data_IF_815579168879
#
_entry.id   IF_815579168879
#
_cell.length_a   1.000
_cell.length_b   1.000
_cell.length_c   1.000
_cell.angle_alpha   90.00
_cell.angle_beta   90.00
_cell.angle_gamma   90.00
#
_symmetry.space_group_name_H-M   'P 1'
#
loop_
_entity.id
_entity.type
_entity.pdbx_description
1 polymer ?
#
# COMPACT_ATOMS: atom_id res chain seq x y z
N UNK A 1 16.61 3.93 -29.17
CA UNK A 1 15.49 4.45 -29.59
C UNK A 1 15.76 5.20 -28.02
N UNK A 2 15.20 6.30 -27.78
CA UNK A 2 15.02 6.91 -26.69
C UNK A 2 14.23 6.30 -25.57
N UNK A 3 14.51 6.26 -24.18
CA UNK A 3 13.65 5.79 -23.30
C UNK A 3 11.90 6.14 -23.14
N UNK A 4 11.27 6.76 -23.40
CA UNK A 4 10.16 7.38 -23.82
C UNK A 4 9.56 6.85 -25.09
N UNK A 5 10.20 6.70 -26.53
CA UNK A 5 9.76 6.04 -27.55
C UNK A 5 9.57 4.18 -27.00
N UNK A 6 10.38 3.59 -26.36
CA UNK A 6 10.64 2.49 -25.75
C UNK A 6 9.40 1.95 -24.70
N UNK A 7 9.43 2.98 -24.07
CA UNK A 7 8.19 2.90 -22.92
C UNK A 7 6.66 2.75 -23.89
N UNK A 8 6.29 3.91 -24.73
CA UNK A 8 5.47 3.43 -25.68
C UNK A 8 5.11 2.50 -26.35
N UNK A 9 6.20 1.91 -26.79
CA UNK A 9 6.39 0.74 -27.67
C UNK A 9 6.20 -0.49 -26.69
N UNK A 10 6.34 -0.83 -25.48
CA UNK A 10 6.40 -1.34 -24.34
C UNK A 10 4.58 -1.74 -24.31
N UNK A 11 4.40 -0.38 -23.76
CA UNK A 11 2.83 -0.48 -23.67
C UNK A 11 1.80 -1.09 -24.42
N UNK A 12 2.23 -0.52 -25.76
CA UNK A 12 1.84 -0.86 -27.01
C UNK A 12 1.42 -2.70 -27.12
N UNK A 13 3.17 -3.75 -26.98
CA UNK A 13 2.64 -4.73 -26.51
C UNK A 13 2.25 -5.31 -25.35
N UNK A 14 2.09 -4.61 -24.86
CA UNK A 14 1.31 -4.93 -23.00
C UNK A 14 -0.65 -4.52 -23.36
N UNK A 15 -0.34 -3.37 -23.99
CA UNK A 15 -2.04 -3.38 -23.95
C UNK A 15 -2.81 -4.43 -24.41
N UNK A 16 -4.35 -4.06 -23.18
CA UNK A 16 -5.26 -4.94 -23.05
C UNK A 16 -6.38 -3.42 -22.83
N UNK A 17 -7.54 -3.41 -23.56
CA UNK A 17 -8.40 -2.37 -23.82
C UNK A 17 -9.21 -2.36 -22.27
N UNK A 18 -9.73 -3.29 -21.71
CA UNK A 18 -10.11 -2.94 -20.47
C UNK A 18 -9.05 -2.54 -19.49
N UNK A 19 -7.65 -2.75 -19.48
CA UNK A 19 -7.02 -2.63 -18.20
C UNK A 19 -6.18 -1.58 -18.71
N UNK A 20 -5.39 -0.69 -17.13
CA UNK A 20 -4.02 -0.26 -17.08
C UNK A 20 -2.99 -0.99 -16.98
N UNK A 21 -1.98 -0.97 -17.58
CA UNK A 21 -0.74 -1.32 -16.92
C UNK A 21 0.14 -0.41 -16.86
N UNK A 22 0.99 -1.02 -15.37
CA UNK A 22 2.45 -0.91 -14.92
C UNK A 22 3.36 -1.36 -15.40
N UNK A 23 4.43 -0.78 -15.98
CA UNK A 23 5.66 -1.85 -16.20
C UNK A 23 7.05 -1.30 -15.50
N UNK A 24 8.37 -2.33 -15.41
CA UNK A 24 9.59 -1.88 -15.16
C UNK A 24 10.30 -2.73 -16.01
N UNK A 25 11.33 -2.21 -16.89
CA UNK A 25 12.64 -3.51 -17.34
C UNK A 25 13.63 -3.43 -16.19
N UNK A 26 14.38 -4.68 -16.60
CA UNK A 26 15.28 -4.79 -15.82
C UNK A 26 16.23 -5.94 -16.20
N UNK A 27 17.16 -5.96 -17.00
CA UNK A 27 18.40 -7.64 -17.41
C UNK A 27 17.42 -8.02 -18.56
N UNK A 28 16.83 -7.50 -19.61
CA UNK A 28 15.92 -7.79 -20.66
C UNK A 28 14.79 -8.56 -20.31
N UNK A 29 13.86 -8.64 -18.64
CA UNK A 29 12.98 -9.02 -18.82
C UNK A 29 12.10 -7.46 -18.54
N UNK A 30 10.93 -7.46 -18.50
CA UNK A 30 9.82 -6.90 -18.73
C UNK A 30 8.92 -7.31 -17.58
N UNK A 31 9.13 -6.54 -16.52
CA UNK A 31 8.03 -7.03 -15.11
C UNK A 31 6.50 -6.12 -15.37
N UNK A 32 5.73 -6.73 -15.20
CA UNK A 32 4.73 -5.45 -15.63
C UNK A 32 3.46 -6.11 -15.25
N UNK A 33 1.94 -5.34 -14.58
CA UNK A 33 0.53 -5.55 -13.94
C UNK A 33 -0.17 -4.87 -14.83
N UNK A 34 -1.03 -5.86 -14.49
CA UNK A 34 -2.20 -5.18 -15.33
C UNK A 34 -3.05 -4.95 -14.11
N UNK A 35 -4.27 -3.97 -14.72
CA UNK A 35 -5.69 -3.05 -13.23
C UNK A 35 -6.55 -3.04 -14.10
N UNK A 36 -7.77 -3.98 -14.02
CA UNK A 36 -9.05 -3.79 -14.39
C UNK A 36 -8.97 -2.00 -14.49
N UNK A 37 -9.67 -0.98 -15.99
CA UNK A 37 -10.42 0.22 -15.73
C UNK A 37 -11.75 0.23 -14.93
N UNK A 38 -11.54 1.26 -14.35
CA UNK A 38 -12.81 1.36 -13.49
C UNK A 38 -12.66 0.30 -12.20
N UNK A 39 -12.03 -0.35 -11.72
CA UNK A 39 -11.76 -1.55 -10.67
C UNK A 39 -11.89 -0.36 -9.19
N UNK A 40 -12.71 -1.04 -8.14
CA UNK A 40 -12.31 -0.06 -7.25
C UNK A 40 -11.98 -1.22 -5.95
N UNK A 41 -10.94 -1.05 -6.39
CA UNK A 41 -9.70 -1.69 -4.98
C UNK A 41 -8.90 -0.78 -4.44
N UNK A 42 -8.52 -1.21 -3.49
CA UNK A 42 -6.99 -0.71 -2.59
C UNK A 42 -5.35 -0.93 -3.52
N UNK A 43 -5.39 -0.53 -5.09
CA UNK A 43 -4.36 -1.25 -5.89
C UNK A 43 -4.88 -0.46 -7.07
N UNK A 44 -3.80 -0.60 -7.80
CA UNK A 44 -3.62 -0.05 -8.72
C UNK A 44 -2.23 -0.38 -9.82
N UNK A 45 -2.28 -0.71 -11.25
CA UNK A 45 -1.27 -0.98 -11.85
C UNK A 45 0.14 -0.83 -11.01
N UNK A 46 0.29 0.28 -10.84
CA UNK A 46 1.68 0.81 -10.15
C UNK A 46 1.89 -0.16 -8.68
N UNK A 47 0.59 -0.03 -7.90
CA UNK A 47 0.40 -1.14 -6.49
C UNK A 47 0.92 -2.46 -6.94
N UNK A 48 0.11 -2.70 -7.34
CA UNK A 48 -0.13 -4.49 -7.89
C UNK A 48 1.53 -4.48 -8.22
N UNK A 49 1.97 -4.14 -9.17
CA UNK A 49 3.72 -4.14 -10.06
C UNK A 49 4.55 -4.14 -8.51
N UNK A 50 4.19 -2.94 -7.33
CA UNK A 50 5.53 -3.02 -6.65
C UNK A 50 5.01 -4.05 -5.54
N UNK A 51 4.36 -4.20 -4.89
CA UNK A 51 3.93 -5.28 -3.66
C UNK A 51 4.48 -6.77 -4.62
N UNK A 52 4.37 -6.99 -5.52
CA UNK A 52 4.26 -8.39 -6.09
C UNK A 52 5.60 -8.51 -5.98
N UNK A 53 6.36 -7.64 -6.60
CA UNK A 53 7.55 -7.29 -7.03
C UNK A 53 8.59 -8.16 -6.09
N UNK A 54 8.00 -7.34 -4.38
CA UNK A 54 8.66 -7.44 -3.45
C UNK A 54 8.26 -8.72 -2.58
N UNK A 55 6.95 -9.35 -3.47
CA UNK A 55 6.73 -10.58 -2.51
C UNK A 55 7.69 -11.66 -3.40
N UNK A 56 7.82 -11.52 -4.69
CA UNK A 56 8.19 -12.44 -5.31
C UNK A 56 9.67 -12.61 -5.55
N UNK A 57 10.73 -11.42 -5.48
CA UNK A 57 11.98 -10.78 -5.40
C UNK A 57 12.43 -10.62 -4.47
N UNK A 58 11.93 -10.22 -2.93
CA UNK A 58 12.11 -9.47 -1.89
C UNK A 58 13.16 -8.96 -1.95
N UNK A 59 14.45 -9.39 -1.87
CA UNK A 59 15.88 -8.15 -1.59
C UNK A 59 16.23 -8.23 -2.92
N UNK A 60 15.48 -8.94 -4.33
CA UNK A 60 16.31 -8.14 -5.69
C UNK A 60 15.15 -7.23 -5.80
N UNK A 61 13.90 -7.46 -5.44
CA UNK A 61 13.48 -6.14 -5.65
C UNK A 61 13.85 -4.83 -5.93
N UNK A 62 14.64 -4.42 -5.30
CA UNK A 62 14.82 -3.20 -4.88
C UNK A 62 16.49 -2.84 -5.96
N UNK A 63 16.64 -3.72 -6.98
CA UNK A 63 17.55 -3.49 -7.99
C UNK A 63 16.64 -3.34 -8.64
N UNK A 64 15.73 -4.11 -9.27
CA UNK A 64 14.49 -3.86 -10.33
C UNK A 64 13.68 -2.65 -9.99
N UNK A 65 13.48 -2.17 -8.65
CA UNK A 65 12.86 -0.89 -8.10
C UNK A 65 13.57 0.79 -8.92
N UNK A 66 14.56 0.71 -8.73
CA UNK A 66 15.94 1.17 -9.21
C UNK A 66 15.38 2.18 -10.38
N UNK A 67 14.85 1.22 -11.47
CA UNK A 67 14.77 1.77 -12.69
C UNK A 67 13.37 2.22 -12.57
N UNK A 68 13.22 2.48 -13.38
CA UNK A 68 12.05 4.00 -13.99
C UNK A 68 11.15 3.27 -14.13
N UNK A 69 10.24 2.99 -13.56
CA UNK A 69 8.25 2.18 -13.59
C UNK A 69 7.66 3.29 -14.61
N UNK A 70 7.10 2.93 -15.69
CA UNK A 70 6.43 3.05 -16.64
C UNK A 70 4.23 2.74 -16.46
N UNK A 71 3.95 3.69 -16.58
CA UNK A 71 2.36 3.08 -16.30
C UNK A 71 1.57 3.86 -17.39
N UNK A 72 0.39 3.57 -17.69
CA UNK A 72 -0.62 3.96 -18.91
C UNK A 72 -1.69 4.87 -18.13
N UNK A 73 -1.42 5.03 -16.79
CA UNK A 73 -2.59 5.98 -15.72
C UNK A 73 -2.28 6.68 -15.35
N UNK A 74 -2.58 7.90 -14.58
CA UNK A 74 -2.47 9.18 -13.56
C UNK A 74 -1.77 8.37 -12.93
N UNK A 75 -1.07 8.82 -12.06
CA UNK A 75 -0.25 8.38 -10.86
C UNK A 75 -1.21 9.54 -9.69
N UNK A 76 -2.12 8.65 -8.89
CA UNK A 76 -2.99 9.12 -7.47
C UNK A 76 -1.81 9.31 -6.75
N UNK A 77 -2.23 9.95 -5.65
CA UNK A 77 -1.75 10.12 -4.28
C UNK A 77 -1.16 8.63 -3.59
N UNK A 78 -2.08 7.80 -3.69
CA UNK A 78 -1.53 5.77 -3.32
C UNK A 78 -0.39 5.89 -4.38
N UNK A 79 -0.74 5.66 -5.42
CA UNK A 79 0.60 5.53 -6.81
C UNK A 79 2.03 6.16 -5.99
N UNK A 80 1.73 7.70 -6.05
CA UNK A 80 3.10 8.85 -5.75
C UNK A 80 3.93 8.08 -4.53
N UNK A 81 2.48 7.91 -3.27
CA UNK A 81 2.87 7.13 -1.58
C UNK A 81 4.11 6.15 -1.92
N UNK A 82 3.92 5.27 -2.53
CA UNK A 82 3.99 3.92 -2.67
C UNK A 82 5.39 3.75 -3.42
N UNK A 83 5.43 4.67 -4.81
CA UNK A 83 6.73 5.36 -5.52
C UNK A 83 8.13 5.82 -4.07
N UNK A 84 7.56 6.85 -3.64
CA UNK A 84 8.46 7.34 -2.75
C UNK A 84 9.10 6.44 -1.75
N UNK A 85 8.39 5.51 -1.05
CA UNK A 85 8.74 5.12 -0.15
C UNK A 85 9.89 3.59 -0.38
N UNK A 86 9.14 3.17 -1.79
CA UNK A 86 9.40 1.89 -2.17
C UNK A 86 10.55 1.71 -3.58
N UNK A 87 10.45 2.58 -4.05
CA UNK A 87 10.88 2.77 -5.70
C UNK A 87 11.50 3.78 -6.00
N UNK A 88 12.11 4.03 -7.38
CA UNK A 88 12.92 5.52 -7.07
C UNK A 88 12.42 6.41 -8.08
N UNK A 89 11.52 6.32 -9.14
CA UNK A 89 10.56 7.06 -9.82
C UNK A 89 9.58 6.31 -10.95
N UNK A 90 8.92 6.94 -11.23
CA UNK A 90 7.54 6.71 -12.34
C UNK A 90 7.23 7.69 -13.07
N UNK A 91 6.86 7.20 -14.63
CA UNK A 91 6.34 8.49 -15.31
C UNK A 91 4.77 7.37 -15.65
N UNK A 92 3.77 8.66 -15.70
CA UNK A 92 2.55 8.19 -15.86
C UNK A 92 1.75 8.44 -17.50
N UNK A 93 0.71 8.31 -17.35
CA UNK A 93 0.09 8.40 -18.74
C UNK A 93 0.91 8.02 -19.80
N UNK A 94 1.74 7.18 -20.19
CA UNK A 94 2.38 6.75 -21.44
C UNK A 94 1.30 6.24 -22.51
N UNK A 95 1.21 6.86 -23.42
CA UNK A 95 0.32 6.54 -24.66
C UNK A 95 1.35 4.97 -25.41
N UNK A 96 0.41 4.35 -25.51
CA UNK A 96 0.88 3.32 -26.60
C UNK A 96 0.80 3.68 -27.52
N UNK A 97 2.16 3.20 -28.26
CA UNK A 97 3.09 3.60 -29.73
C UNK A 97 3.38 2.10 -30.34
N UNK A 98 2.93 1.78 -31.31
CA UNK A 98 3.78 1.04 -32.07
C UNK A 98 5.00 1.53 -32.60
N UNK A 99 6.12 0.46 -32.54
CA UNK A 99 7.32 0.80 -33.27
C UNK A 99 7.87 0.01 -34.32
N UNK A 100 7.69 -0.07 -35.75
CA UNK A 100 7.92 -1.01 -36.49
C UNK A 100 9.48 -1.50 -36.48
N UNK A 101 10.57 -0.57 -35.73
CA UNK A 101 12.12 -1.11 -36.13
C UNK A 101 12.35 -1.46 -34.50
N UNK A 102 11.34 -2.09 -33.72
CA UNK A 102 11.90 -2.55 -32.38
C UNK A 102 11.90 -4.35 -32.70
N UNK A 103 13.06 -4.71 -33.02
CA UNK A 103 13.89 -5.87 -32.71
C UNK A 103 14.12 -6.64 -31.83
N UNK A 104 14.40 -6.26 -30.46
CA UNK A 104 14.90 -6.78 -29.01
C UNK A 104 13.90 -8.04 -28.61
N UNK A 105 14.84 -9.23 -28.36
CA UNK A 105 13.98 -10.35 -27.86
C UNK A 105 14.00 -10.05 -25.93
N UNK A 106 12.69 -8.99 -25.52
CA UNK A 106 12.38 -9.05 -24.06
C UNK A 106 11.69 -10.43 -23.37
N UNK A 107 11.79 -10.94 -22.38
CA UNK A 107 10.87 -11.18 -21.96
C UNK A 107 9.93 -10.54 -20.90
N UNK A 108 8.67 -11.58 -21.32
CA UNK A 108 7.87 -10.56 -20.20
C UNK A 108 6.96 -10.96 -18.96
N UNK A 109 7.08 -11.11 -17.80
CA UNK A 109 6.48 -11.59 -16.84
C UNK A 109 5.88 -10.55 -16.21
N UNK A 110 4.52 -11.20 -16.11
CA UNK A 110 3.50 -10.79 -15.32
C UNK A 110 3.13 -10.99 -13.57
N UNK A 111 3.28 -9.80 -12.94
CA UNK A 111 2.91 -9.55 -11.49
C UNK A 111 1.62 -9.65 -11.16
N UNK A 112 1.48 -11.40 -10.86
CA UNK A 112 -0.30 -11.55 -10.81
C UNK A 112 -1.03 -11.52 -11.74
N UNK A 113 -2.00 -12.13 -11.63
CA UNK A 113 -3.04 -12.40 -12.80
C UNK A 113 -4.02 -11.31 -12.69
N UNK A 114 -4.06 -10.57 -14.35
CA UNK A 114 -4.66 -9.63 -14.81
C UNK A 114 -6.19 -9.49 -13.70
N UNK A 115 -6.85 -10.59 -14.24
CA UNK A 115 -8.13 -11.21 -12.89
C UNK A 115 -8.18 -10.73 -11.64
N UNK A 116 -6.84 -10.35 -10.96
CA UNK A 116 -7.00 -10.29 -9.18
C UNK A 116 -7.06 -8.57 -9.26
N UNK A 117 -7.35 -8.18 -8.55
CA UNK A 117 -7.28 -7.02 -8.20
C UNK A 117 -6.59 -6.56 -7.41
N UNK A 118 -6.46 -7.40 -6.36
CA UNK A 118 -5.32 -7.20 -5.27
C UNK A 118 -3.62 -8.48 -5.67
N UNK A 119 -2.99 -7.88 -4.89
CA UNK A 119 -1.62 -8.54 -5.33
C UNK A 119 -1.64 -9.59 -4.04
N UNK A 120 -1.05 -10.76 -4.56
CA UNK A 120 -0.56 -11.79 -3.66
C UNK A 120 -0.01 -11.47 -3.07
N UNK A 121 -0.04 -11.49 -1.63
CA UNK A 121 0.97 -11.29 -0.39
C UNK A 121 0.80 -12.49 0.53
N UNK A 122 2.74 -13.33 0.21
CA UNK A 122 2.43 -14.30 0.68
C UNK A 122 3.66 -14.09 2.07
N UNK A 123 3.97 -12.83 2.11
CA UNK A 123 4.87 -12.55 3.70
C UNK A 123 4.14 -11.56 4.43
N UNK A 124 2.93 -11.71 4.47
CA UNK A 124 1.88 -11.34 5.65
C UNK A 124 2.07 -12.42 6.91
N UNK A 125 2.42 -12.07 7.81
CA UNK A 125 2.82 -12.54 9.11
C UNK A 125 1.67 -12.98 10.16
N UNK A 126 1.30 -13.96 10.85
CA UNK A 126 0.47 -14.58 11.47
C UNK A 126 -0.35 -13.54 12.28
N UNK A 127 -0.14 -12.57 12.97
CA UNK A 127 -0.43 -11.55 13.84
C UNK A 127 -2.04 -10.81 13.03
N UNK A 128 -1.79 -10.42 11.81
CA UNK A 128 -2.72 -9.92 10.77
C UNK A 128 -3.96 -11.53 10.26
N UNK A 129 -3.71 -12.49 10.96
CA UNK A 129 -4.66 -13.33 10.86
C UNK A 129 -5.58 -13.63 11.92
N UNK A 130 -5.47 -12.43 13.01
CA UNK A 130 -6.75 -12.94 14.11
C UNK A 130 -7.80 -12.40 13.31
N UNK A 131 -8.91 -12.90 14.01
CA UNK A 131 -10.21 -12.48 13.74
C UNK A 131 -10.39 -11.37 14.28
N UNK A 132 -11.33 -10.46 13.72
CA UNK A 132 -11.95 -9.72 14.17
C UNK A 132 -12.93 -9.75 15.57
N UNK A 133 -14.05 -10.52 15.39
CA UNK A 133 -14.19 -10.82 16.34
C UNK A 133 -13.58 -11.22 17.93
N UNK A 134 -12.74 -11.49 17.85
CA UNK A 134 -11.43 -11.47 19.00
C UNK A 134 -10.92 -10.54 19.43
N UNK A 135 -10.98 -9.74 18.24
CA UNK A 135 -9.81 -8.17 18.48
C UNK A 135 -11.45 -7.29 19.57
N UNK A 136 -12.61 -7.07 18.80
CA UNK A 136 -13.60 -6.82 19.35
C UNK A 136 -14.11 -6.97 20.85
N UNK A 137 -13.95 -8.42 20.79
CA UNK A 137 -13.94 -8.81 22.20
C UNK A 137 -12.99 -8.30 23.12
N UNK A 138 -11.27 -7.96 22.92
CA UNK A 138 -10.09 -8.01 23.99
C UNK A 138 -10.77 -6.58 24.14
N UNK A 139 -10.75 -5.26 23.22
CA UNK A 139 -11.17 -4.15 23.26
C UNK A 139 -12.18 -3.89 24.09
N UNK A 140 -13.85 -4.52 23.77
CA UNK A 140 -14.61 -4.42 24.75
C UNK A 140 -14.25 -4.72 26.46
N UNK A 141 -13.94 -5.75 27.20
CA UNK A 141 -13.09 -5.87 27.93
C UNK A 141 -11.94 -5.14 28.66
N UNK A 142 -11.10 -4.53 27.65
CA UNK A 142 -10.45 -3.34 28.13
C UNK A 142 -11.23 -2.03 28.11
N UNK A 143 -12.59 -1.95 27.84
CA UNK A 143 -13.46 -0.66 27.89
C UNK A 143 -12.63 0.33 26.98
N UNK A 144 -11.95 -0.30 26.11
CA UNK A 144 -11.61 1.25 25.16
C UNK A 144 -12.23 1.98 24.36
N UNK A 145 -12.98 3.02 24.96
CA UNK A 145 -13.72 3.89 24.31
C UNK A 145 -13.24 5.23 23.78
N UNK A 146 -12.06 5.97 24.36
CA UNK A 146 -11.67 6.92 24.02
C UNK A 146 -10.66 7.38 22.95
N UNK A 147 -10.45 8.12 22.26
CA UNK A 147 -8.88 8.02 21.15
C UNK A 147 -7.77 7.99 21.68
N UNK A 148 -7.56 8.11 23.39
CA UNK A 148 -6.39 7.72 23.62
C UNK A 148 -6.05 5.70 24.07
N UNK A 149 -7.41 5.56 24.58
CA UNK A 149 -7.24 4.40 25.09
C UNK A 149 -7.18 3.19 23.66
N UNK A 150 -8.01 3.74 22.35
CA UNK A 150 -8.09 3.01 21.32
C UNK A 150 -6.79 2.99 20.20
N UNK A 151 -5.74 4.22 20.59
CA UNK A 151 -4.68 4.22 20.18
C UNK A 151 -3.39 3.39 21.08
N UNK A 152 -3.87 3.33 22.85
CA UNK A 152 -3.13 2.36 23.49
C UNK A 152 -3.46 0.69 22.94
N UNK A 153 -4.70 0.48 22.56
CA UNK A 153 -4.89 -0.87 22.35
C UNK A 153 -4.27 -0.93 20.91
N UNK A 154 -3.91 -0.27 19.87
CA UNK A 154 -3.10 -0.52 18.80
C UNK A 154 -1.77 -0.67 19.29
N UNK A 155 -1.15 -0.11 20.52
CA UNK A 155 0.42 -0.24 20.91
C UNK A 155 0.13 -1.52 21.35
N UNK A 156 -0.68 -1.77 22.07
CA UNK A 156 -0.60 -3.95 22.91
C UNK A 156 -0.55 -4.28 21.20
N UNK A 157 -1.65 -4.09 20.39
CA UNK A 157 -1.63 -5.13 19.24
C UNK A 157 0.03 -4.91 18.30
N UNK A 158 0.99 -3.80 18.44
CA UNK A 158 2.17 -3.73 17.95
C UNK A 158 2.81 -4.83 18.72
N UNK A 159 3.07 -4.63 19.75
CA UNK A 159 3.37 -5.52 20.74
C UNK A 159 3.77 -7.01 20.45
N UNK A 160 2.59 -7.71 19.63
CA UNK A 160 2.65 -9.12 18.85
C UNK A 160 3.58 -9.09 18.20
N UNK A 161 4.06 -8.50 17.19
CA UNK A 161 4.88 -8.50 16.40
C UNK A 161 6.21 -9.07 16.37
N UNK A 162 7.00 -9.75 16.63
CA UNK A 162 8.19 -10.87 16.94
C UNK A 162 9.46 -9.58 16.67
N UNK A 163 10.24 -9.32 17.69
CA UNK A 163 11.40 -8.72 17.57
C UNK A 163 12.67 -9.78 18.05
N UNK A 164 13.51 -9.79 16.88
CA UNK A 164 15.03 -9.95 17.37
C UNK A 164 15.89 -9.80 17.39
N UNK A 165 17.34 -9.77 17.38
CA UNK A 165 18.55 -8.93 17.52
C UNK A 165 18.70 -8.32 16.16
N UNK A 166 18.78 -9.26 15.19
CA UNK A 166 18.90 -8.52 13.95
C UNK A 166 17.85 -7.86 13.19
N UNK A 167 17.80 -6.80 13.47
CA UNK A 167 16.57 -5.74 13.46
C UNK A 167 16.03 -5.79 11.58
N UNK A 168 16.42 -5.98 10.97
CA UNK A 168 16.41 -5.93 9.09
C UNK A 168 16.06 -7.11 9.14
N UNK A 169 15.82 -8.25 9.49
CA UNK A 169 15.00 -9.75 9.28
C UNK A 169 13.90 -9.32 10.26
N UNK A 170 13.42 -8.35 10.56
CA UNK A 170 12.23 -8.39 11.85
C UNK A 170 11.62 -6.96 10.90
N UNK A 171 9.77 -7.60 11.49
CA UNK A 171 9.24 -6.86 11.44
C UNK A 171 9.05 -5.62 12.53
N UNK A 172 9.03 -3.69 12.11
CA UNK A 172 9.00 -2.98 13.15
C UNK A 172 7.75 -3.38 13.87
N UNK A 173 7.60 -3.05 15.22
CA UNK A 173 6.46 -3.02 16.02
C UNK A 173 5.35 -1.58 16.01
N UNK A 174 4.83 -2.11 14.53
CA UNK A 174 3.50 -0.84 13.94
C UNK A 174 2.81 -1.40 13.88
N UNK A 175 1.59 -1.04 14.04
CA UNK A 175 -0.06 -1.65 14.00
C UNK A 175 -0.78 -0.29 14.19
N UNK A 176 -1.76 -0.51 13.52
CA UNK A 176 -3.03 -0.10 12.85
C UNK A 176 -4.73 -0.18 13.50
N UNK A 177 -5.55 0.24 13.74
CA UNK A 177 -6.60 0.36 14.14
C UNK A 177 -7.59 1.30 13.12
N UNK A 178 -8.68 0.82 12.58
CA UNK A 178 -9.76 1.34 12.09
C UNK A 178 -11.01 0.88 12.63
N UNK A 179 -11.72 2.26 13.29
CA UNK A 179 -12.75 2.06 14.09
C UNK A 179 -14.26 3.22 13.18
N UNK A 180 -15.25 2.23 13.50
CA UNK A 180 -16.28 2.95 13.23
C UNK A 180 -16.82 4.36 13.94
N UNK A 181 -17.84 4.78 13.30
CA UNK A 181 -18.38 6.12 14.19
C UNK A 181 -19.60 5.80 15.50
N UNK A 182 -19.46 4.21 15.41
CA UNK A 182 -20.06 3.55 16.56
C UNK A 182 -19.47 2.74 17.78
N UNK A 183 -17.97 2.76 17.23
CA UNK A 183 -16.85 2.68 18.21
C UNK A 183 -16.74 0.84 18.15
N UNK A 184 -17.41 0.49 16.90
CA UNK A 184 -16.79 -1.20 16.35
C UNK A 184 -15.41 -1.12 15.87
N UNK A 185 -14.91 -2.12 15.58
CA UNK A 185 -13.65 -1.73 14.90
C UNK A 185 -14.41 -2.66 13.40
N UNK A 186 -13.17 -2.05 12.45
CA UNK A 186 -14.03 -2.37 11.06
C UNK A 186 -12.97 -3.20 10.63
N UNK A 187 -10.89 -2.73 11.16
CA UNK A 187 -10.58 -3.51 10.48
C UNK A 187 -9.32 -3.37 11.35
N UNK A 188 -8.03 -4.12 11.45
CA UNK A 188 -6.68 -3.89 11.65
C UNK A 188 -6.04 -4.03 10.87
N UNK A 189 -4.73 -3.41 10.93
CA UNK A 189 -3.16 -4.32 10.50
C UNK A 189 -1.66 -4.05 11.47
N UNK A 190 -1.20 -5.01 11.41
CA UNK A 190 0.19 -4.83 11.81
C UNK A 190 1.57 -4.76 10.57
N UNK A 191 2.46 -4.43 11.10
CA UNK A 191 3.54 -4.69 9.93
C UNK A 191 4.03 -5.43 9.87
N UNK A 192 4.27 -5.97 8.84
CA UNK A 192 4.78 -7.38 7.86
C UNK A 192 6.06 -6.76 6.77
N UNK A 193 6.75 -5.50 7.06
CA UNK A 193 7.34 -4.65 5.72
C UNK A 193 9.31 -5.93 5.84
N UNK A 194 9.49 -6.45 6.66
CA UNK A 194 10.89 -7.44 6.92
C UNK A 194 11.03 -7.79 5.79
N UNK A 195 10.01 -8.39 4.36
CA UNK A 195 10.28 -9.11 3.46
C UNK A 195 9.75 -8.17 2.57
N UNK A 196 8.53 -7.41 2.82
CA UNK A 196 7.95 -6.47 1.41
C UNK A 196 7.58 -5.19 2.11
N UNK A 197 8.83 -4.25 1.79
CA UNK A 197 8.72 -2.54 2.23
C UNK A 197 7.16 -2.18 1.64
N UNK A 198 6.33 -2.91 1.52
CA UNK A 198 4.94 -2.11 1.05
C UNK A 198 3.60 -2.93 2.23
N UNK A 199 4.52 -3.66 3.02
CA UNK A 199 3.22 -4.61 4.38
C UNK A 199 3.24 -4.06 5.38
N UNK A 200 2.67 -2.37 5.46
CA UNK A 200 3.11 -1.25 6.46
C UNK A 200 1.28 -1.86 7.02
N UNK A 201 1.46 -1.68 8.35
CA UNK A 201 0.07 -1.42 9.25
C UNK A 201 -1.08 -1.01 8.80
N UNK A 202 -1.00 0.08 8.28
CA UNK A 202 -1.96 0.63 7.47
C UNK A 202 -2.43 0.38 6.03
N UNK A 203 -1.36 -0.29 5.53
CA UNK A 203 -2.09 -0.69 4.04
C UNK A 203 -2.55 -2.34 4.24
N UNK A 204 -1.89 -3.53 4.99
CA UNK A 204 -2.32 -4.35 5.27
C UNK A 204 -3.93 -4.23 6.13
N UNK A 205 -4.17 -3.05 7.37
CA UNK A 205 -5.62 -2.80 7.37
C UNK A 205 -6.39 -1.83 6.29
N UNK A 206 -6.54 -1.87 5.29
CA UNK A 206 -6.54 -1.07 4.31
C UNK A 206 -7.23 -2.61 3.45
N UNK A 207 -6.42 -2.89 2.99
CA UNK A 207 -6.05 -4.55 1.98
C UNK A 207 -7.14 -5.36 2.74
N UNK A 208 -7.05 -5.83 4.56
CA UNK A 208 -8.20 -6.80 4.97
C UNK A 208 -9.74 -5.99 5.03
N UNK A 209 -9.39 -4.69 5.13
CA UNK A 209 -11.03 -4.30 5.21
C UNK A 209 -11.50 -4.18 4.18
N UNK A 210 -11.11 -3.97 3.00
CA UNK A 210 -11.45 -4.41 1.28
C UNK A 210 -12.02 -5.72 0.81
N UNK A 211 -10.72 -6.25 1.91
CA UNK A 211 -11.22 -8.41 1.63
C UNK A 211 -12.61 -8.28 2.19
N UNK A 212 -12.72 -7.98 3.77
CA UNK A 212 -13.79 -8.18 4.66
C UNK A 212 -15.34 -7.18 4.35
N UNK A 213 -14.97 -6.40 3.61
CA UNK A 213 -16.35 -5.58 3.71
C UNK A 213 -16.27 -5.13 2.32
N UNK A 214 -15.64 -5.30 1.52
CA UNK A 214 -15.62 -4.49 0.16
C UNK A 214 -15.67 -3.07 1.02
N UNK A 215 -15.72 -1.91 -0.61
CA UNK A 215 -16.60 -0.76 -0.49
C UNK A 215 -15.37 0.38 0.45
N UNK A 216 -15.69 1.59 0.37
CA UNK A 216 -14.55 1.99 0.88
C UNK A 216 -14.93 2.68 2.31
N UNK A 217 -13.43 3.09 3.07
CA UNK A 217 -13.53 3.61 4.66
C UNK A 217 -14.81 4.49 4.96
N UNK A 218 -15.89 4.32 5.57
CA UNK A 218 -17.05 5.10 5.54
C UNK A 218 -16.82 6.14 6.35
N UNK A 219 -17.65 7.65 6.08
CA UNK A 219 -17.31 8.82 6.77
C UNK A 219 -17.59 7.80 8.18
N UNK A 220 -17.15 9.26 9.22
CA UNK A 220 -16.86 9.28 10.41
C UNK A 220 -16.35 8.00 11.31
N UNK A 221 -15.82 7.28 10.50
CA UNK A 221 -14.41 6.16 10.55
C UNK A 221 -13.46 6.84 11.58
N UNK A 222 -12.69 6.15 12.32
CA UNK A 222 -11.30 6.90 12.77
C UNK A 222 -9.85 5.93 13.00
N UNK A 223 -9.28 6.16 12.63
CA UNK A 223 -8.49 5.15 11.54
C UNK A 223 -6.89 5.87 13.01
N UNK A 224 -6.43 4.32 13.79
CA UNK A 224 -5.67 4.69 15.03
C UNK A 224 -4.45 4.05 14.45
N UNK A 225 -3.32 4.89 14.24
CA UNK A 225 -1.71 4.15 13.88
C UNK A 225 -0.62 4.71 15.28
N UNK A 226 -0.37 3.41 15.77
CA UNK A 226 1.13 3.60 16.76
C UNK A 226 2.20 5.01 16.05
N UNK A 227 2.61 4.85 14.81
CA UNK A 227 3.08 5.46 14.45
C UNK A 227 2.48 6.84 13.15
N UNK A 228 3.02 7.84 12.79
CA UNK A 228 2.60 8.91 11.98
C UNK A 228 2.64 8.28 10.55
N UNK A 229 1.60 8.27 9.84
CA UNK A 229 1.58 7.79 8.76
C UNK A 229 2.44 8.10 7.48
N UNK A 230 3.35 7.33 6.85
CA UNK A 230 4.16 7.42 6.04
C UNK A 230 3.31 8.11 4.76
N UNK A 231 3.80 8.49 3.79
CA UNK A 231 3.77 9.05 2.24
C UNK A 231 2.79 7.72 1.26
N UNK A 232 3.41 6.42 1.32
CA UNK A 232 2.78 5.57 1.04
C UNK A 232 1.30 5.27 1.82
N UNK A 233 1.39 4.92 3.20
CA UNK A 233 -0.08 4.88 4.02
C UNK A 233 -1.17 6.33 3.78
N UNK A 234 -0.41 7.34 4.11
CA UNK A 234 -1.26 8.43 3.95
C UNK A 234 -2.02 8.54 2.42
N UNK A 235 -1.11 8.23 1.00
CA UNK A 235 -1.87 8.34 -0.02
C UNK A 235 -2.70 7.06 -0.12
N UNK A 236 -2.32 5.73 0.41
CA UNK A 236 -3.53 4.60 0.47
C UNK A 236 -5.08 5.14 1.03
N UNK A 237 -4.61 5.71 2.44
CA UNK A 237 -5.78 6.27 3.22
C UNK A 237 -6.51 6.85 2.40
N UNK A 238 -5.93 8.12 2.51
CA UNK A 238 -6.53 9.37 1.22
C UNK A 238 -7.28 8.51 -0.09
N UNK A 239 -6.81 7.61 -0.89
CA UNK A 239 -7.34 7.09 -1.95
C UNK A 239 -8.77 6.21 -1.68
N UNK A 240 -8.92 5.26 -0.46
CA UNK A 240 -9.49 4.67 0.18
C UNK A 240 -10.38 5.22 1.17
N UNK A 241 -10.51 6.41 1.52
CA UNK A 241 -11.96 7.48 2.27
C UNK A 241 -12.89 7.51 1.35
N UNK A 242 -14.54 7.46 1.43
CA UNK A 242 -15.55 7.94 0.79
C UNK A 242 -14.88 9.56 0.65
N UNK A 243 -15.35 10.19 -0.28
CA UNK A 243 -15.30 11.46 -0.64
C UNK A 243 -15.67 12.57 0.30
N UNK A 244 -16.87 12.16 0.90
CA UNK A 244 -17.95 12.84 2.14
C UNK A 244 -17.06 12.35 3.23
N UNK A 245 -16.27 11.53 3.21
CA UNK A 245 -15.81 11.03 4.64
C UNK A 245 -15.04 12.03 5.43
N UNK A 246 -15.30 12.69 6.46
CA UNK A 246 -14.72 12.69 7.73
C UNK A 246 -13.75 12.06 8.68
N UNK A 247 -12.81 11.09 8.00
CA UNK A 247 -11.88 10.95 8.73
C UNK A 247 -10.89 11.35 9.42
N UNK A 248 -10.98 10.97 11.12
CA UNK A 248 -9.65 11.60 11.89
C UNK A 248 -8.47 10.02 11.68
N UNK A 249 -7.57 10.62 11.51
CA UNK A 249 -6.00 9.61 11.46
C UNK A 249 -5.24 10.26 13.29
N UNK A 250 -5.39 9.02 14.01
CA UNK A 250 -5.01 9.41 15.34
C UNK A 250 -3.68 8.53 15.29
N UNK A 251 -2.43 9.10 15.75
CA UNK A 251 -1.04 8.73 15.99
C UNK A 251 -0.26 8.98 17.02
N UNK A 252 0.64 8.74 17.78
CA UNK A 252 1.30 8.47 19.00
C UNK A 252 2.68 8.80 19.15
N UNK A 253 3.24 8.35 17.87
CA UNK A 253 5.30 8.06 17.28
C UNK A 253 5.19 9.06 16.07
N UNK A 254 5.86 10.17 16.43
CA UNK A 254 6.33 11.27 14.94
C UNK A 254 8.11 10.63 14.85
N UNK A 255 8.08 9.44 13.56
CA UNK A 255 9.33 9.26 13.11
C UNK A 255 10.17 10.74 12.87
N UNK A 256 11.35 10.68 12.97
CA UNK A 256 12.87 11.83 12.64
C UNK A 256 12.86 11.24 10.97
N UNK A 257 12.48 11.83 9.87
CA UNK A 257 12.07 10.97 8.27
C UNK A 257 11.20 12.36 7.73
N UNK A 258 11.78 12.10 6.91
CA UNK A 258 10.90 13.03 5.50
C UNK A 258 9.92 12.43 5.17
N UNK A 259 9.81 11.13 4.74
CA UNK A 259 8.70 10.08 4.38
C UNK A 259 7.15 10.50 5.20
N UNK A 260 7.41 10.72 6.74
CA UNK A 260 6.06 11.34 7.49
C UNK A 260 5.73 12.64 7.36
N UNK A 261 6.20 13.27 6.29
CA UNK A 261 6.31 14.60 6.77
C UNK A 261 5.69 15.04 5.25
N UNK A 262 4.55 16.18 5.37
CA UNK A 262 3.79 17.12 4.48
C UNK A 262 2.82 15.94 3.42
N UNK A 263 2.72 14.96 4.36
CA UNK A 263 1.51 13.85 3.31
C UNK A 263 0.29 14.43 3.02
N UNK A 264 -0.40 13.74 2.03
CA UNK A 264 -1.57 14.40 1.79
C UNK A 264 -2.54 14.91 3.22
N UNK A 265 -2.38 13.75 4.32
CA UNK A 265 -3.05 13.75 5.39
C UNK A 265 -2.80 15.11 5.92
N UNK A 266 -1.48 15.57 6.48
CA UNK A 266 -1.00 16.96 6.61
C UNK A 266 -1.95 17.98 5.95
N UNK A 267 -1.44 18.16 4.78
CA UNK A 267 -2.14 19.01 4.05
C UNK A 267 -3.62 19.41 4.41
N UNK A 268 -4.28 18.45 4.57
CA UNK A 268 -5.52 18.45 4.59
C UNK A 268 -6.03 18.19 6.11
N UNK A 269 -5.23 18.25 7.02
CA UNK A 269 -5.56 18.47 8.48
C UNK A 269 -6.46 17.21 9.26
N UNK A 270 -6.26 16.12 8.29
CA UNK A 270 -6.64 14.84 8.83
C UNK A 270 -5.44 14.28 9.64
N UNK A 271 -4.49 14.45 10.19
CA UNK A 271 -3.64 13.55 10.88
C UNK A 271 -3.32 14.64 12.29
N UNK A 272 -3.84 13.89 13.71
CA UNK A 272 -3.78 14.24 14.58
C UNK A 272 -2.97 13.27 15.66
N UNK A 273 -2.12 14.06 16.33
CA UNK A 273 -1.09 13.74 17.13
C UNK A 273 -1.82 13.82 18.70
N UNK A 274 -1.79 12.25 19.27
CA UNK A 274 -2.06 12.17 20.38
C UNK A 274 -0.91 12.13 21.67
N UNK A 275 -1.13 12.54 23.02
CA UNK A 275 0.17 12.08 24.10
C UNK A 275 0.26 10.80 24.22
N UNK A 276 1.82 9.89 23.80
CA UNK A 276 1.44 9.07 24.53
C UNK A 276 1.81 8.35 25.91
#
# INVERSE_FOLDING_TARGET
MSAEKRARHLAFLLNKDTFQVAFVEFRGKVYFSHFPKGSVAPSSAVVKLLQGLFDRHVDHSFFILRQRIFTTAPLTEMCKGMIKVVAKRASGEIIPEQDTHFQESLEFIEIDSAAEVLSTVTHLNAENKMPLAKLNEWLRNEKASTNQELLKAAHALSKQVPRGEVLHDHDRCIAALLVSKDGEVLSYGVNSNSKNKTLHAEVNLIHRYYREHGGKIPSGSVLYSTHKPCKMCAGMIYEWMETSANIKVYYSVEESGGLSSQTVLDRLGLNQQLPS
#
